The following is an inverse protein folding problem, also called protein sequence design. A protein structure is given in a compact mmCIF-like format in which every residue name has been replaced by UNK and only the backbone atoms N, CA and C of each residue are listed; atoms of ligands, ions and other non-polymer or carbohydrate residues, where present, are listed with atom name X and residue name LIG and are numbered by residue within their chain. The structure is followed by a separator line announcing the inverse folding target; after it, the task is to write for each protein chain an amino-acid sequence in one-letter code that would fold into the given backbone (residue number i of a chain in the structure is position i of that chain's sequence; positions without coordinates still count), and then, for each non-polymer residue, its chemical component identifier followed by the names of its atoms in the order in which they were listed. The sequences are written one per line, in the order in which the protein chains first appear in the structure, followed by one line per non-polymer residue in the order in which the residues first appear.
data_IF_510338373177
#
_entry.id   IF_510338373177
#
_cell.length_a   1.000
_cell.length_b   1.000
_cell.length_c   1.000
_cell.angle_alpha   90.00
_cell.angle_beta   90.00
_cell.angle_gamma   90.00
#
_symmetry.space_group_name_H-M   'P 1'
#
loop_
_entity.id
_entity.type
_entity.pdbx_description
1 polymer ?
#
# COMPACT_ATOMS: atom_id res chain seq x y z
N UNK A 1 16.58 -6.10 -3.73
CA UNK A 1 16.01 -5.07 -3.67
C UNK A 1 15.45 -4.17 -2.86
N UNK A 2 15.58 -2.76 -2.92
CA UNK A 2 15.55 -1.71 -1.52
C UNK A 2 13.65 -2.01 -1.85
N UNK A 3 13.48 -1.77 -0.50
CA UNK A 3 11.64 -1.05 -0.48
C UNK A 3 11.41 -0.11 -1.44
N UNK A 4 12.17 0.77 -1.72
CA UNK A 4 11.99 2.08 -3.00
C UNK A 4 11.75 1.55 -4.51
N UNK A 5 12.96 -0.10 -4.57
CA UNK A 5 13.03 -0.15 -5.83
C UNK A 5 11.39 -1.18 -5.64
N UNK A 6 10.96 -2.07 -5.10
CA UNK A 6 9.72 -2.48 -4.66
C UNK A 6 8.30 -1.62 -4.97
N UNK A 7 8.41 -0.71 -4.11
CA UNK A 7 7.62 0.84 -4.32
C UNK A 7 7.30 0.61 -5.84
N UNK A 8 8.64 1.38 -6.08
CA UNK A 8 8.40 1.68 -7.86
C UNK A 8 7.95 0.97 -8.78
N UNK A 9 8.54 -0.46 -9.01
CA UNK A 9 7.97 -1.68 -9.34
C UNK A 9 6.36 -1.74 -9.24
N UNK A 10 5.93 -1.92 -7.97
CA UNK A 10 4.53 -2.23 -7.69
C UNK A 10 3.97 -0.90 -8.14
N UNK A 11 3.89 0.29 -7.65
CA UNK A 11 3.72 1.28 -8.61
C UNK A 11 2.93 1.29 -9.95
N UNK A 12 3.95 0.80 -11.28
CA UNK A 12 3.86 0.59 -12.83
C UNK A 12 2.86 -0.43 -12.36
N UNK A 13 3.09 -1.32 -11.95
CA UNK A 13 2.66 -2.48 -12.09
C UNK A 13 1.06 -2.35 -12.18
N UNK A 14 0.34 -1.37 -10.79
CA UNK A 14 -1.00 -0.97 -10.51
C UNK A 14 -1.48 0.28 -12.16
N UNK A 15 -0.34 0.73 -12.22
CA UNK A 15 -0.67 2.03 -13.03
C UNK A 15 -0.91 1.44 -14.03
N UNK A 16 -0.27 -0.40 -14.77
CA UNK A 16 -0.42 -0.84 -15.76
C UNK A 16 -2.19 -1.92 -15.60
N UNK A 17 -2.61 -1.76 -15.11
CA UNK A 17 -3.60 -2.23 -14.49
C UNK A 17 -5.07 -1.36 -14.30
N UNK A 18 -4.75 -0.19 -14.70
CA UNK A 18 -5.74 1.33 -14.85
C UNK A 18 -5.88 2.12 -13.61
N UNK A 19 -5.30 1.52 -12.30
CA UNK A 19 -5.28 2.35 -11.02
C UNK A 19 -4.29 3.99 -11.11
N UNK A 20 -4.72 4.22 -10.82
CA UNK A 20 -4.70 6.28 -10.30
C UNK A 20 -3.59 5.82 -9.16
N UNK A 21 -2.37 5.62 -8.98
CA UNK A 21 -1.43 5.75 -7.40
C UNK A 21 -1.36 6.99 -7.47
N UNK A 22 -1.24 6.62 -5.74
CA UNK A 22 -0.58 7.67 -5.14
C UNK A 22 0.10 7.75 -3.77
N UNK A 23 1.61 7.88 -3.92
CA UNK A 23 2.47 7.40 -3.13
C UNK A 23 2.11 8.52 -1.86
N UNK A 24 2.08 7.75 -0.63
CA UNK A 24 1.62 8.43 0.12
C UNK A 24 3.12 8.90 1.25
N UNK A 25 3.85 10.02 1.36
CA UNK A 25 4.82 10.61 1.76
C UNK A 25 4.81 11.02 3.24
N UNK A 26 3.92 11.50 3.83
CA UNK A 26 3.59 12.36 4.70
C UNK A 26 1.85 12.60 4.76
N UNK A 27 1.95 11.71 6.31
CA UNK A 27 0.35 11.86 6.50
C UNK A 27 -0.02 12.23 7.99
N UNK A 28 -1.21 12.56 8.38
CA UNK A 28 -1.63 12.98 10.17
C UNK A 28 -1.63 11.57 10.65
N UNK A 29 -1.13 10.34 10.06
CA UNK A 29 -1.68 8.98 10.54
C UNK A 29 0.06 8.45 10.22
N UNK A 30 0.98 7.88 11.59
CA UNK A 30 1.97 7.20 11.62
C UNK A 30 1.27 5.62 11.32
N UNK A 31 2.15 4.98 10.26
CA UNK A 31 2.02 3.87 10.01
C UNK A 31 0.97 3.39 8.81
N UNK A 32 0.60 4.23 8.32
CA UNK A 32 0.13 4.23 6.73
C UNK A 32 0.34 3.79 5.98
N UNK A 33 -0.57 2.52 5.13
CA UNK A 33 0.49 2.00 3.91
C UNK A 33 0.91 3.00 3.11
N UNK A 34 1.90 2.35 2.73
CA UNK A 34 2.89 3.24 1.55
C UNK A 34 2.50 3.88 -0.29
N UNK A 35 1.46 3.26 -0.19
CA UNK A 35 0.48 3.57 -1.86
C UNK A 35 -0.95 3.55 -1.77
N UNK A 36 -1.49 4.36 -2.25
CA UNK A 36 -2.94 4.26 -2.38
C UNK A 36 -3.21 4.24 -4.26
N UNK A 37 -4.07 3.41 -4.22
CA UNK A 37 -4.46 2.90 -5.50
C UNK A 37 -5.66 2.82 -5.50
N UNK A 38 -6.35 3.64 -6.64
CA UNK A 38 -7.70 4.03 -6.98
C UNK A 38 -8.23 3.73 -8.07
N UNK A 39 -8.75 2.62 -8.29
CA UNK A 39 -9.75 2.19 -9.29
C UNK A 39 -10.51 3.19 -10.44
N UNK A 40 -10.94 2.25 -11.53
CA UNK A 40 -12.41 3.32 -11.66
C UNK A 40 -13.91 3.12 -11.18
N UNK A 41 -14.06 2.15 -10.37
CA UNK A 41 -14.84 1.59 -10.04
C UNK A 41 -15.07 1.96 -8.20
N UNK A 42 -14.02 2.80 -8.17
CA UNK A 42 -13.93 3.65 -6.49
C UNK A 42 -13.52 2.60 -5.56
N UNK A 43 -13.28 1.33 -5.84
CA UNK A 43 -13.10 0.14 -5.10
C UNK A 43 -11.57 0.57 -4.54
N UNK A 44 -10.95 1.55 -3.43
CA UNK A 44 -9.79 1.62 -3.30
C UNK A 44 -8.89 0.97 -2.61
N UNK A 45 -7.84 0.86 -2.68
CA UNK A 45 -6.85 -0.39 -2.38
C UNK A 45 -5.76 0.65 -1.52
N UNK A 46 -5.43 0.33 -0.76
CA UNK A 46 -3.93 0.69 0.29
C UNK A 46 -3.15 -0.38 -0.20
N UNK A 47 -1.94 -0.37 -0.20
CA UNK A 47 -0.79 -0.69 -0.49
C UNK A 47 0.70 -0.63 0.36
N UNK A 48 0.78 -1.82 1.37
CA UNK A 48 2.04 -1.72 1.93
C UNK A 48 2.78 -2.21 1.95
N UNK A 49 3.99 -1.35 1.29
CA UNK A 49 5.15 -2.82 0.61
C UNK A 49 6.64 -2.92 1.38
N UNK A 50 6.66 -4.30 1.20
CA UNK A 50 7.90 -4.82 2.04
C UNK A 50 8.77 -5.41 1.68
N UNK A 51 10.08 -5.59 2.13
CA UNK A 51 10.63 -6.54 1.26
C UNK A 51 10.39 -8.15 1.57
N UNK A 52 10.61 -9.51 0.54
CA UNK A 52 9.96 -10.75 1.08
C UNK A 52 10.55 -10.95 2.54
N UNK A 53 11.45 -10.44 3.23
CA UNK A 53 11.12 -10.70 4.17
C UNK A 53 11.33 -9.63 5.03
N UNK A 54 10.38 -8.63 5.01
CA UNK A 54 10.14 -7.88 5.89
C UNK A 54 9.00 -8.18 6.33
N UNK A 55 8.91 -7.45 7.81
CA UNK A 55 7.74 -7.94 8.69
C UNK A 55 7.12 -6.28 8.90
N UNK A 56 5.68 -6.81 8.99
CA UNK A 56 4.58 -5.36 9.38
C UNK A 56 4.70 -5.00 10.79
N UNK A 57 4.77 -3.72 11.48
CA UNK A 57 5.28 -3.44 12.37
C UNK A 57 3.53 -3.62 13.13
N UNK A 58 4.07 -3.48 14.53
CA UNK A 58 2.68 -3.97 15.08
C UNK A 58 1.18 -1.99 15.31
N UNK A 59 2.17 -1.10 14.60
CA UNK A 59 1.29 -0.09 14.26
C UNK A 59 1.14 0.33 12.94
N UNK A 60 1.41 -0.22 11.88
CA UNK A 60 1.39 -0.95 10.56
C UNK A 60 0.09 -1.91 10.48
N UNK A 61 -0.05 -3.34 11.52
CA UNK A 61 -0.76 -3.81 11.65
C UNK A 61 -2.20 -3.16 12.13
N UNK A 62 -2.11 -2.14 12.96
CA UNK A 62 -3.33 -1.45 13.60
C UNK A 62 -3.74 -0.42 12.64
N UNK A 63 -3.08 -0.15 11.58
CA UNK A 63 -3.37 0.89 10.57
C UNK A 63 -4.07 0.30 9.91
N UNK A 64 -3.70 -1.11 9.31
CA UNK A 64 -4.41 -1.76 8.14
C UNK A 64 -5.73 -2.39 8.82
N UNK A 65 -5.99 -2.70 10.28
CA UNK A 65 -7.10 -3.22 10.37
C UNK A 65 -8.16 -1.99 10.56
N UNK A 66 -7.71 -0.86 10.89
CA UNK A 66 -8.65 0.06 11.00
C UNK A 66 -9.09 0.68 9.92
N UNK A 67 -8.28 0.51 8.45
CA UNK A 67 -8.25 0.57 7.58
C UNK A 67 -9.75 -0.37 6.88
N UNK A 68 -9.26 -1.65 7.35
CA UNK A 68 -10.11 -2.13 7.09
C UNK A 68 -11.92 -2.30 7.51
N UNK A 69 -11.76 -1.83 8.57
CA UNK A 69 -12.70 -1.47 9.61
C UNK A 69 -13.48 -0.38 9.03
N UNK A 70 -13.31 0.12 8.40
CA UNK A 70 -13.42 1.53 7.63
C UNK A 70 -14.26 1.02 6.22
N UNK A 71 -14.06 -0.26 5.63
CA UNK A 71 -14.40 -1.29 4.82
C UNK A 71 -13.28 -0.79 3.51
N UNK A 72 -12.11 -0.31 3.55
CA UNK A 72 -10.79 -0.29 2.39
C UNK A 72 -10.13 -1.52 2.57
N UNK A 73 -9.98 -1.63 1.10
CA UNK A 73 -8.95 -2.68 1.25
C UNK A 73 -7.32 -2.61 1.23
N UNK A 74 -6.54 -3.77 1.59
CA UNK A 74 -5.42 -3.44 1.62
C UNK A 74 -4.58 -4.51 1.50
N UNK A 75 -3.70 -4.45 1.22
CA UNK A 75 -2.80 -5.55 0.47
C UNK A 75 -0.97 -5.11 1.01
N UNK A 76 -0.62 -6.18 1.08
CA UNK A 76 1.22 -6.14 1.64
C UNK A 76 1.77 -6.90 0.34
N UNK A 77 2.11 -6.12 0.15
CA UNK A 77 2.76 -6.25 -1.36
C UNK A 77 4.42 -6.69 -1.10
N UNK A 78 5.25 -7.87 -1.32
CA UNK A 78 6.49 -8.43 -0.72
C UNK A 78 7.73 -8.42 -2.37
N UNK A 79 7.60 -7.66 -3.30
CA UNK A 79 8.12 -7.70 -4.49
C UNK A 79 8.34 -8.97 -4.92
N UNK A 80 7.31 -9.59 -5.40
CA UNK A 80 7.82 -10.72 -6.30
C UNK A 80 6.61 -10.64 -7.40
#
# INVERSE_FOLDING_TARGET
MTEQQIQSKRIKELESQGYYVIKLVRTNKNGIPDLLAIPRDSNVLFCEVKRPDGKLSKLQEFRIKELNEHGIRTEVFRGH
#
